data_IF_266323494541
#
_entry.id   IF_266323494541
#
_cell.length_a   1.000
_cell.length_b   1.000
_cell.length_c   1.000
_cell.angle_alpha   90.00
_cell.angle_beta   90.00
_cell.angle_gamma   90.00
#
_symmetry.space_group_name_H-M   'P 1'
#
loop_
_entity.id
_entity.type
_entity.pdbx_description
1 polymer ?
#
# COMPACT_ATOMS: atom_id res chain seq x y z
N UNK A 1 -6.02 -8.48 -10.61
CA UNK A 1 -5.21 -8.40 -9.52
C UNK A 1 -3.91 -8.97 -9.21
N UNK A 2 -2.74 -8.35 -9.54
CA UNK A 2 -1.52 -8.94 -9.60
C UNK A 2 -0.68 -8.96 -7.37
N UNK A 3 -0.23 -10.13 -7.66
CA UNK A 3 1.09 -10.00 -6.24
C UNK A 3 2.32 -9.31 -6.13
N UNK A 4 2.19 -8.41 -5.11
CA UNK A 4 3.15 -7.33 -5.24
C UNK A 4 4.60 -8.12 -5.70
N UNK A 5 5.27 -8.76 -5.81
CA UNK A 5 6.22 -9.76 -5.79
C UNK A 5 6.32 -9.99 -7.16
N UNK A 6 5.87 -10.01 -7.83
CA UNK A 6 5.69 -10.16 -9.55
C UNK A 6 6.52 -8.78 -9.86
N UNK A 7 7.29 -9.22 -10.81
CA UNK A 7 8.18 -8.02 -11.24
C UNK A 7 7.82 -7.42 -12.43
N UNK A 8 7.73 -5.83 -12.86
CA UNK A 8 7.43 -5.09 -13.65
C UNK A 8 8.09 -5.53 -15.02
N UNK A 9 9.53 -6.52 -14.74
CA UNK A 9 10.07 -6.89 -16.17
C UNK A 9 9.54 -8.44 -16.55
N UNK A 10 8.58 -9.17 -15.52
CA UNK A 10 8.05 -10.22 -16.21
C UNK A 10 7.02 -10.02 -17.65
N UNK A 11 7.59 -11.56 -17.95
CA UNK A 11 6.44 -11.10 -19.64
C UNK A 11 5.25 -11.17 -19.52
N UNK A 12 4.41 -11.72 -18.99
CA UNK A 12 3.09 -11.71 -19.07
C UNK A 12 2.58 -10.28 -18.06
N UNK A 13 3.30 -9.20 -17.44
CA UNK A 13 3.04 -8.16 -17.22
C UNK A 13 3.86 -7.40 -18.45
N UNK A 14 4.55 -7.53 -18.81
CA UNK A 14 5.12 -6.45 -19.91
C UNK A 14 3.53 -6.53 -21.34
N UNK A 15 3.43 -7.95 -21.83
CA UNK A 15 1.85 -8.27 -22.43
C UNK A 15 0.52 -7.60 -22.11
N UNK A 16 0.14 -7.40 -20.92
CA UNK A 16 -1.02 -6.77 -20.23
C UNK A 16 -0.68 -5.79 -20.30
N UNK A 17 0.04 -5.16 -20.41
CA UNK A 17 0.20 -3.30 -20.46
C UNK A 17 0.05 -3.10 -21.58
N UNK A 18 1.38 -4.00 -22.69
CA UNK A 18 0.59 -3.70 -24.21
C UNK A 18 -0.57 -4.32 -24.34
N UNK A 19 -1.22 -5.20 -24.10
CA UNK A 19 -2.89 -4.74 -24.39
C UNK A 19 -3.84 -4.09 -23.72
N UNK A 20 -3.20 -3.14 -23.34
CA UNK A 20 -4.35 -1.94 -22.40
C UNK A 20 -4.89 -2.53 -21.25
N UNK A 21 -4.53 -3.97 -20.27
CA UNK A 21 -5.00 -4.65 -19.77
C UNK A 21 -5.16 -4.26 -18.16
N UNK A 22 -5.99 -3.31 -17.14
CA UNK A 22 -5.93 -3.26 -16.16
C UNK A 22 -4.88 -3.80 -15.28
N UNK A 23 -3.94 -3.57 -14.41
CA UNK A 23 -3.09 -3.97 -13.40
C UNK A 23 -3.90 -3.25 -11.98
N UNK A 24 -4.19 -4.37 -11.07
CA UNK A 24 -4.87 -3.78 -9.98
C UNK A 24 -4.18 -4.36 -9.03
N UNK A 25 -3.78 -3.95 -7.88
CA UNK A 25 -3.32 -4.34 -6.46
C UNK A 25 -4.39 -4.58 -5.45
N UNK A 26 -4.26 -5.16 -4.44
CA UNK A 26 -5.27 -5.28 -3.35
C UNK A 26 -5.64 -4.15 -2.52
N UNK A 27 -4.59 -2.74 -2.42
CA UNK A 27 -4.99 -1.70 -2.17
C UNK A 27 -6.38 -0.97 -3.33
N UNK A 28 -5.63 -1.42 -5.03
CA UNK A 28 -6.88 -0.49 -5.79
C UNK A 28 -8.19 -1.30 -4.88
N UNK A 29 -8.20 -3.03 -4.47
CA UNK A 29 -10.05 -3.20 -4.87
C UNK A 29 -9.94 -2.59 -3.50
N UNK A 30 -9.29 -2.78 -2.53
CA UNK A 30 -9.85 -2.02 -1.34
C UNK A 30 -10.13 -0.61 -1.38
N UNK A 31 -9.51 0.42 -1.76
CA UNK A 31 -10.07 1.79 -1.92
C UNK A 31 -11.28 2.04 -2.75
N UNK A 32 -11.53 0.71 -3.84
CA UNK A 32 -12.97 0.80 -4.20
C UNK A 32 -13.75 0.54 -3.66
N UNK A 33 -14.17 -0.44 -2.79
CA UNK A 33 -15.17 -0.77 -1.92
C UNK A 33 -15.05 -0.42 -0.45
N UNK A 34 -14.33 -0.07 0.17
CA UNK A 34 -13.95 0.85 1.36
C UNK A 34 -14.29 1.98 1.70
N UNK A 35 -15.41 2.82 1.85
CA UNK A 35 -15.20 3.92 1.90
C UNK A 35 -15.06 4.90 3.19
N UNK A 36 -14.24 3.81 4.58
CA UNK A 36 -13.72 4.68 5.52
C UNK A 36 -12.23 5.26 5.49
N UNK A 37 -11.89 6.62 6.04
CA UNK A 37 -11.23 6.99 6.34
C UNK A 37 -9.55 6.37 5.89
N UNK A 38 -8.62 6.75 5.43
CA UNK A 38 -7.52 5.75 4.72
C UNK A 38 -6.12 6.64 5.53
N UNK A 39 -5.34 6.09 6.36
CA UNK A 39 -3.83 6.59 6.60
C UNK A 39 -3.34 5.60 5.46
N UNK A 40 -2.33 6.23 5.07
CA UNK A 40 -1.56 5.19 4.11
C UNK A 40 0.30 5.74 4.78
N UNK A 41 0.34 4.42 5.36
CA UNK A 41 2.29 4.62 5.85
C UNK A 41 2.88 4.09 4.77
N UNK A 42 3.71 4.64 3.92
CA UNK A 42 4.77 4.16 2.99
C UNK A 42 6.30 4.34 4.02
N UNK A 43 7.09 3.71 3.28
CA UNK A 43 8.98 4.38 3.85
C UNK A 43 10.15 2.71 3.47
N UNK A 44 11.08 2.78 3.28
CA UNK A 44 12.13 2.19 3.96
C UNK A 44 11.94 1.45 4.64
N UNK A 45 12.14 1.98 6.03
CA UNK A 45 12.48 1.69 7.42
C UNK A 45 11.34 2.26 8.16
N UNK A 46 10.57 1.74 9.13
CA UNK A 46 10.13 1.95 10.43
C UNK A 46 8.44 2.01 10.12
N UNK A 47 8.15 1.49 8.85
CA UNK A 47 6.57 1.01 8.09
C UNK A 47 5.79 0.80 9.17
N UNK A 48 5.95 -0.97 9.93
CA UNK A 48 5.27 -1.23 11.08
C UNK A 48 5.28 -0.47 12.29
N UNK A 49 6.57 -0.39 12.69
CA UNK A 49 6.49 0.42 14.05
C UNK A 49 5.83 1.76 14.29
N UNK A 50 5.39 2.74 12.80
CA UNK A 50 4.79 3.77 12.88
C UNK A 50 3.20 3.38 12.36
N UNK A 51 2.83 2.24 11.61
CA UNK A 51 1.69 2.23 11.63
C UNK A 51 0.98 1.75 12.66
N UNK A 52 1.89 0.67 13.54
CA UNK A 52 1.06 0.30 14.79
C UNK A 52 1.19 1.78 15.80
N UNK A 53 2.41 2.59 15.37
CA UNK A 53 1.78 3.75 16.91
C UNK A 53 0.72 4.67 16.55
N UNK A 54 0.40 4.85 15.33
CA UNK A 54 -1.05 5.82 14.72
C UNK A 54 -2.09 5.20 15.16
N UNK A 55 -2.04 3.71 14.94
CA UNK A 55 -3.19 2.71 15.55
C UNK A 55 -3.47 2.72 16.79
N UNK A 56 -2.36 2.86 17.65
CA UNK A 56 -2.91 2.98 19.52
C UNK A 56 -3.04 3.86 19.07
N UNK A 57 -2.21 5.11 18.96
CA UNK A 57 -2.67 6.88 19.57
C UNK A 57 -4.65 6.88 19.14
N UNK A 58 -4.60 6.73 18.16
CA UNK A 58 -6.40 6.55 17.32
C UNK A 58 -7.12 5.83 18.08
N UNK A 59 -7.11 4.66 18.74
CA UNK A 59 -7.59 4.25 19.44
C UNK A 59 -7.26 4.39 21.06
N UNK A 60 -6.30 5.07 21.27
CA UNK A 60 -6.27 5.83 22.63
C UNK A 60 -7.21 6.99 23.18
N UNK A 61 -7.76 7.61 21.93
CA UNK A 61 -8.02 8.53 21.80
C UNK A 61 -9.78 8.26 21.73
N UNK A 62 -10.40 7.17 21.43
CA UNK A 62 -11.56 6.64 21.04
C UNK A 62 -12.23 6.38 19.87
N UNK A 63 -11.00 6.93 18.78
CA UNK A 63 -11.43 6.20 17.40
C UNK A 63 -10.88 5.46 17.00
N UNK A 64 -12.07 4.53 16.65
CA UNK A 64 -12.10 3.08 15.86
C UNK A 64 -11.27 2.51 14.51
N UNK A 65 -9.73 2.57 14.84
CA UNK A 65 -8.93 2.59 13.74
C UNK A 65 -8.80 0.92 14.13
N UNK A 66 -7.94 0.69 12.58
CA UNK A 66 -7.71 -0.97 12.61
C UNK A 66 -6.48 -0.69 11.40
N UNK A 67 -5.53 -1.59 11.99
CA UNK A 67 -4.02 -1.31 11.01
C UNK A 67 -4.18 -2.59 9.16
N UNK A 68 -3.90 -2.11 8.70
CA UNK A 68 -3.80 -3.84 7.70
C UNK A 68 -2.89 -2.96 6.28
N UNK A 69 -2.84 -3.97 5.19
CA UNK A 69 -2.01 -3.73 4.09
C UNK A 69 -1.06 -4.86 4.17
N UNK A 70 0.32 -4.03 4.50
CA UNK A 70 1.88 -4.84 3.89
C UNK A 70 1.93 -5.78 5.09
N UNK A 71 1.15 -5.51 6.32
CA UNK A 71 1.00 -6.67 7.48
C UNK A 71 -0.14 -7.03 7.72
N UNK A 72 -0.29 -7.98 8.62
CA UNK A 72 -1.34 -8.65 9.33
C UNK A 72 -2.12 -7.57 9.92
N UNK A 73 -3.61 -8.05 9.48
CA UNK A 73 -4.07 -8.44 8.02
C UNK A 73 -4.08 -8.33 7.01
N UNK A 74 -3.93 -8.94 5.58
CA UNK A 74 -4.38 -8.31 4.42
C UNK A 74 -5.37 -7.73 4.18
N UNK A 75 -5.05 -6.69 3.15
CA UNK A 75 -6.04 -5.52 3.34
C UNK A 75 -7.62 -5.90 2.51
N UNK A 76 -7.34 -7.09 2.33
CA UNK A 76 -8.34 -7.67 1.57
C UNK A 76 -9.70 -8.39 2.93
N UNK A 77 -8.64 -8.86 3.52
CA UNK A 77 -9.54 -9.76 4.84
C UNK A 77 -10.50 -8.65 5.80
N UNK A 78 -9.94 -7.25 5.28
CA UNK A 78 -11.02 -5.77 5.95
C UNK A 78 -11.78 -5.40 5.62
N UNK A 79 -12.38 -5.87 4.42
CA UNK A 79 -12.77 -4.88 2.90
C UNK A 79 -14.16 -4.94 3.67
N UNK A 80 -14.92 -5.74 4.78
CA UNK A 80 -16.60 -5.83 5.09
C UNK A 80 -16.15 -5.00 6.47
N UNK A 81 -15.18 -4.75 6.88
CA UNK A 81 -14.72 -4.09 8.53
C UNK A 81 -15.20 -2.88 8.26
N UNK A 82 -15.86 -2.48 9.66
CA UNK A 82 -16.00 -0.97 9.50
C UNK A 82 -15.25 -0.34 10.88
N UNK A 83 -14.78 0.56 10.25
CA UNK A 83 -13.80 1.83 11.24
C UNK A 83 -14.23 3.05 11.00
N UNK A 84 -13.58 4.10 11.64
CA UNK A 84 -13.50 5.55 11.41
C UNK A 84 -12.14 5.34 10.46
N UNK A 85 -11.23 4.51 10.79
CA UNK A 85 -9.64 5.04 9.93
C UNK A 85 -9.35 3.35 9.67
N UNK A 86 -9.04 3.47 8.53
CA UNK A 86 -7.58 2.45 8.39
C UNK A 86 -6.40 2.97 8.29
N UNK A 87 -5.61 2.40 8.95
CA UNK A 87 -3.69 2.65 9.10
C UNK A 87 -3.06 1.56 8.21
N UNK A 88 -2.98 1.77 7.05
CA UNK A 88 -2.24 0.88 6.00
C UNK A 88 -1.59 0.88 5.85
N UNK A 89 -0.81 0.20 6.33
CA UNK A 89 1.31 -0.05 6.02
C UNK A 89 1.30 -0.27 4.04
N UNK A 90 1.92 0.37 3.50
CA UNK A 90 2.01 -0.18 1.89
C UNK A 90 3.24 0.13 1.66
N UNK A 91 3.87 -1.16 1.10
CA UNK A 91 4.97 -1.06 0.53
C UNK A 91 5.22 -0.94 -0.92
N UNK A 92 6.34 -0.34 -1.31
CA UNK A 92 6.84 0.20 -2.70
C UNK A 92 6.12 -0.49 -3.90
N UNK A 93 6.29 -2.02 -3.48
CA UNK A 93 5.83 -2.69 -4.58
C UNK A 93 4.36 -3.01 -4.79
N UNK A 94 3.22 -2.52 -4.09
CA UNK A 94 1.73 -2.30 -3.79
C UNK A 94 1.81 -1.16 -4.51
N UNK A 95 2.22 0.29 -4.38
CA UNK A 95 2.37 1.25 -4.72
C UNK A 95 2.48 1.50 -5.92
N UNK A 96 3.90 1.17 -6.72
CA UNK A 96 4.48 0.97 -7.89
C UNK A 96 2.88 0.17 -8.80
N UNK A 97 2.75 -0.72 -8.22
CA UNK A 97 1.12 -1.32 -9.37
C UNK A 97 0.33 -0.62 -9.04
N UNK A 98 -0.42 0.48 -7.95
CA UNK A 98 -1.24 1.21 -7.72
C UNK A 98 -1.66 2.11 -8.85
N UNK A 99 -2.67 2.43 -9.02
CA UNK A 99 -3.11 3.46 -10.17
C UNK A 99 -4.46 3.97 -9.63
N UNK A 100 -5.35 3.54 -8.48
CA UNK A 100 -6.73 3.92 -7.90
C UNK A 100 -6.32 3.84 -6.31
N UNK A 101 -5.45 4.41 -5.80
CA UNK A 101 -5.42 4.54 -3.88
C UNK A 101 -5.94 5.79 -3.61
N UNK A 102 -6.56 6.45 -2.92
CA UNK A 102 -6.97 7.44 -2.36
C UNK A 102 -6.69 7.11 -0.35
N UNK A 103 -6.11 8.28 -0.25
CA UNK A 103 -5.72 8.66 1.37
C UNK A 103 -6.28 9.76 1.92
N UNK A 104 -6.55 9.86 2.63
CA UNK A 104 -6.89 10.83 3.65
C UNK A 104 -5.53 11.43 4.14
N UNK A 105 -4.92 10.91 4.41
CA UNK A 105 -3.34 11.39 4.89
C UNK A 105 -2.56 10.17 4.39
N UNK A 106 -1.43 10.46 3.68
CA UNK A 106 -0.40 9.80 3.35
C UNK A 106 1.35 10.13 3.93
N UNK A 107 1.80 9.35 4.66
CA UNK A 107 2.68 9.56 5.10
C UNK A 107 3.68 8.57 4.95
N UNK A 108 5.67 9.29 4.30
CA UNK A 108 6.51 8.73 4.00
C UNK A 108 7.44 8.90 4.52
N UNK A 109 7.84 8.17 5.46
CA UNK A 109 8.74 7.79 6.92
C UNK A 109 10.15 8.39 5.75
N UNK A 110 10.89 7.72 5.36
CA UNK A 110 12.07 7.57 5.05
C UNK A 110 12.40 6.71 3.24
N UNK A 111 13.51 7.21 2.61
CA UNK A 111 13.77 6.63 1.06
C UNK A 111 15.05 6.79 1.10
N UNK A 112 15.64 5.27 1.34
CA UNK A 112 16.72 4.91 1.59
C UNK A 112 17.30 3.73 0.35
N UNK A 113 17.89 3.59 -0.56
CA UNK A 113 18.46 2.61 -1.68
C UNK A 113 17.89 1.35 -0.67
N UNK A 114 16.94 0.89 -1.33
CA UNK A 114 16.36 -0.77 -1.22
C UNK A 114 15.65 -1.44 -2.25
N UNK A 115 15.57 -2.72 -2.35
CA UNK A 115 14.82 -3.43 -3.71
C UNK A 115 15.12 -2.73 -4.94
N UNK A 116 16.61 -1.83 -5.15
CA UNK A 116 17.10 -2.25 -6.77
C UNK A 116 17.04 -3.18 -7.50
N UNK A 117 17.07 -4.14 -6.97
CA UNK A 117 16.81 -5.48 -7.95
C UNK A 117 15.33 -5.74 -8.71
N UNK A 118 14.37 -4.90 -8.22
CA UNK A 118 12.94 -4.32 -8.64
C UNK A 118 12.71 -3.22 -8.97
N UNK A 119 13.46 -2.59 -8.52
CA UNK A 119 12.93 -1.22 -8.68
C UNK A 119 13.89 -0.50 -10.27
N UNK A 120 15.25 -0.85 -10.89
CA UNK A 120 16.03 -1.16 -11.22
C UNK A 120 17.01 0.22 -11.23
N UNK A 121 16.64 1.46 -10.01
CA UNK A 121 17.31 2.56 -9.91
C UNK A 121 16.42 2.87 -8.82
N UNK A 122 17.00 4.18 -7.95
CA UNK A 122 16.71 4.74 -6.74
C UNK A 122 15.82 5.71 -7.25
N UNK A 123 15.61 6.37 -8.34
CA UNK A 123 14.60 7.31 -8.80
C UNK A 123 13.15 6.73 -9.10
N UNK A 124 12.88 5.25 -9.82
CA UNK A 124 12.24 4.19 -10.01
C UNK A 124 11.52 3.86 -8.18
N UNK A 125 12.59 3.74 -7.52
CA UNK A 125 12.13 3.24 -6.06
C UNK A 125 11.13 4.54 -5.59
N UNK A 126 11.71 5.57 -5.69
CA UNK A 126 11.30 6.77 -5.12
C UNK A 126 9.79 7.11 -6.11
N UNK A 127 9.65 7.19 -6.99
CA UNK A 127 8.74 7.51 -7.71
C UNK A 127 7.56 6.56 -7.48
N UNK A 128 7.94 5.36 -6.76
CA UNK A 128 6.83 3.95 -6.78
C UNK A 128 6.50 4.28 -5.41
N UNK A 129 6.70 5.44 -4.80
CA UNK A 129 6.69 5.72 -3.67
C UNK A 129 5.43 7.23 -3.19
#
# INVERSE_FOLDING_TARGET
MISPGISPSHKLIKKAVKQGIPILTDLDIFCAFNNSKKIIVTGTNGKTTVTTLIDKVLSASGTNSIIGGNVFPPILDLINKKADIFVIEASSFQLHYSNNIHADISVILNITEDHLDWHSSIDQYQKAK
#
